data_IF_534075164845
#
_entry.id   IF_534075164845
#
_cell.length_a   1.000
_cell.length_b   1.000
_cell.length_c   1.000
_cell.angle_alpha   90.00
_cell.angle_beta   90.00
_cell.angle_gamma   90.00
#
_symmetry.space_group_name_H-M   'P 1'
#
loop_
_entity.id
_entity.type
_entity.pdbx_description
1 polymer ?
#
# COMPACT_ATOMS: atom_id res chain seq x y z
N UNK A 1 10.30 48.39 -4.40
CA UNK A 1 9.68 47.64 -3.72
C UNK A 1 8.54 46.33 -4.16
N UNK A 2 7.62 46.32 -4.87
CA UNK A 2 6.72 46.15 -5.40
C UNK A 2 6.84 44.87 -6.64
N UNK A 3 7.67 45.37 -7.27
CA UNK A 3 8.38 43.76 -8.33
C UNK A 3 8.76 42.87 -7.71
N UNK A 4 9.84 43.17 -6.76
CA UNK A 4 10.26 41.89 -6.02
C UNK A 4 9.17 41.31 -5.25
N UNK A 5 8.21 41.83 -4.83
CA UNK A 5 7.02 41.02 -3.68
C UNK A 5 6.44 40.05 -4.89
N UNK A 6 5.88 41.11 -6.04
CA UNK A 6 5.39 40.23 -6.92
C UNK A 6 5.92 39.07 -7.76
N UNK A 7 7.45 39.49 -8.01
CA UNK A 7 8.42 37.84 -8.44
C UNK A 7 8.25 36.58 -7.06
N UNK A 8 8.70 37.22 -5.64
CA UNK A 8 8.71 36.11 -4.86
C UNK A 8 7.06 35.99 -4.62
N UNK A 9 5.93 36.35 -5.13
CA UNK A 9 4.56 35.57 -5.12
C UNK A 9 4.39 35.00 -6.07
N UNK A 10 4.70 34.91 -7.29
CA UNK A 10 4.89 34.16 -8.58
C UNK A 10 5.78 32.74 -8.06
N UNK A 11 6.84 32.90 -7.55
CA UNK A 11 8.24 32.19 -7.29
C UNK A 11 7.31 30.53 -6.17
N UNK A 12 6.64 31.07 -5.42
CA UNK A 12 6.03 30.42 -4.47
C UNK A 12 4.45 30.01 -4.89
N UNK A 13 3.75 30.35 -5.76
CA UNK A 13 2.33 29.59 -6.28
C UNK A 13 3.58 28.81 -7.59
N UNK A 14 4.34 28.79 -7.91
CA UNK A 14 4.92 28.00 -8.92
C UNK A 14 5.41 26.96 -8.66
N UNK A 15 6.04 27.17 -7.32
CA UNK A 15 6.44 26.12 -6.51
C UNK A 15 4.95 25.11 -5.66
N UNK A 16 4.25 25.93 -5.26
CA UNK A 16 2.96 25.05 -4.56
C UNK A 16 2.00 24.47 -5.70
N UNK A 17 2.43 24.68 -7.21
CA UNK A 17 1.38 23.78 -8.07
C UNK A 17 1.90 22.63 -8.90
N UNK A 18 3.48 22.06 -7.94
CA UNK A 18 3.84 20.96 -8.13
C UNK A 18 2.70 19.52 -7.24
N UNK A 19 1.52 19.62 -7.28
CA UNK A 19 1.07 18.29 -6.56
C UNK A 19 1.18 17.41 -7.57
N UNK A 20 2.27 16.39 -6.85
CA UNK A 20 2.39 15.09 -6.92
C UNK A 20 0.60 14.76 -7.16
N UNK A 21 0.56 13.89 -8.96
CA UNK A 21 -0.02 13.21 -9.37
C UNK A 21 0.38 12.27 -9.37
N UNK A 22 0.49 11.34 -7.73
CA UNK A 22 0.93 9.85 -7.16
C UNK A 22 -0.38 9.28 -7.44
N UNK A 23 -0.42 8.53 -8.69
CA UNK A 23 -1.19 7.79 -8.96
C UNK A 23 -1.06 6.16 -8.07
N UNK A 24 -1.90 6.29 -6.71
CA UNK A 24 -1.55 5.36 -5.52
C UNK A 24 -2.38 4.31 -5.70
N UNK A 25 -1.45 3.25 -5.76
CA UNK A 25 -1.39 1.71 -5.59
C UNK A 25 -1.90 0.97 -4.92
N UNK A 26 -2.87 0.42 -4.97
CA UNK A 26 -3.20 -1.10 -3.82
C UNK A 26 -2.11 -2.13 -3.74
N UNK A 27 -1.18 -2.27 -3.10
CA UNK A 27 -0.53 -3.41 -2.96
C UNK A 27 -0.97 -4.64 -2.76
N UNK A 28 -0.44 -5.97 -3.04
CA UNK A 28 -0.69 -7.12 -2.29
C UNK A 28 0.61 -8.07 -1.98
N UNK A 29 0.64 -8.02 -0.52
CA UNK A 29 1.44 -8.68 -0.04
C UNK A 29 2.14 -9.92 -0.45
N UNK A 30 3.08 -10.08 -0.60
CA UNK A 30 4.01 -11.77 -1.07
C UNK A 30 4.60 -12.11 0.08
N UNK A 31 4.25 -13.04 0.68
CA UNK A 31 4.97 -13.31 2.29
C UNK A 31 5.34 -15.01 1.62
N UNK A 32 6.21 -16.11 2.51
CA UNK A 32 6.56 -16.83 2.48
C UNK A 32 5.39 -17.72 3.02
N UNK A 33 6.27 -19.53 2.94
CA UNK A 33 5.45 -20.75 3.47
C UNK A 33 4.10 -21.40 3.30
N UNK A 34 4.17 -20.82 1.41
CA UNK A 34 3.57 -21.73 0.42
C UNK A 34 2.08 -21.78 0.40
N UNK A 35 1.50 -20.73 1.29
CA UNK A 35 0.28 -20.04 0.93
C UNK A 35 -0.10 -19.42 0.19
N UNK A 36 -0.83 -19.54 -1.44
CA UNK A 36 -1.34 -18.97 -1.99
C UNK A 36 -1.45 -17.17 -2.07
N UNK A 37 -0.60 -16.42 -2.06
CA UNK A 37 -0.68 -15.10 -1.68
C UNK A 37 -1.58 -14.55 -2.88
N UNK A 38 -1.55 -14.97 -4.11
CA UNK A 38 -1.92 -14.57 -5.48
C UNK A 38 -3.42 -14.78 -5.69
N UNK A 39 -3.87 -15.30 -4.45
CA UNK A 39 -5.87 -15.45 -4.91
C UNK A 39 -6.57 -14.16 -4.96
N UNK A 40 -7.50 -14.00 -5.56
CA UNK A 40 -8.42 -13.49 -5.67
C UNK A 40 -8.10 -11.91 -7.07
N UNK A 41 -7.41 -12.61 -7.82
CA UNK A 41 -6.92 -11.69 -8.63
C UNK A 41 -7.29 -10.15 -9.22
N UNK A 42 -8.78 -9.99 -8.85
CA UNK A 42 -9.30 -8.96 -9.38
C UNK A 42 -9.92 -7.89 -8.00
N UNK A 43 -9.53 -8.25 -6.86
CA UNK A 43 -10.07 -8.22 -5.44
C UNK A 43 -9.44 -6.71 -5.38
N UNK A 44 -8.11 -6.11 -5.59
CA UNK A 44 -7.81 -5.32 -5.46
C UNK A 44 -8.11 -3.88 -6.04
N UNK A 45 -8.15 -4.25 -7.73
CA UNK A 45 -9.08 -3.61 -8.83
C UNK A 45 -10.41 -3.38 -8.78
N UNK A 46 -10.90 -4.12 -7.90
CA UNK A 46 -12.22 -3.92 -7.99
C UNK A 46 -12.50 -2.79 -6.70
N UNK A 47 -11.87 -3.25 -5.68
CA UNK A 47 -11.87 -1.93 -4.64
C UNK A 47 -10.96 -0.78 -4.80
N UNK A 48 -10.33 -0.57 -5.73
CA UNK A 48 -10.23 0.67 -6.28
C UNK A 48 -10.31 1.56 -7.41
N UNK A 49 -11.50 0.59 -8.35
CA UNK A 49 -12.94 0.98 -8.87
C UNK A 49 -13.91 1.47 -8.15
N UNK A 50 -14.21 0.87 -6.84
CA UNK A 50 -15.48 0.85 -5.87
C UNK A 50 -15.01 2.79 -5.02
N UNK A 51 -13.50 2.60 -4.49
CA UNK A 51 -12.88 3.93 -3.96
C UNK A 51 -13.32 4.78 -4.88
N UNK A 52 -12.72 5.03 -6.59
CA UNK A 52 -12.52 6.24 -7.19
C UNK A 52 -14.16 6.58 -7.19
N UNK A 53 -14.90 5.45 -7.21
CA UNK A 53 -16.59 5.83 -7.92
C UNK A 53 -17.14 6.34 -6.37
N UNK A 54 -16.94 5.60 -5.02
CA UNK A 54 -18.15 6.01 -4.14
C UNK A 54 -16.95 7.26 -3.32
N UNK A 55 -15.74 7.43 -2.75
CA UNK A 55 -14.99 8.57 -2.48
C UNK A 55 -14.29 9.75 -3.46
N UNK A 56 -14.52 9.16 -4.60
CA UNK A 56 -13.75 10.34 -5.61
C UNK A 56 -12.31 10.38 -5.57
N UNK A 57 -11.75 8.86 -4.91
CA UNK A 57 -10.13 9.04 -5.30
C UNK A 57 -9.70 8.49 -6.33
N UNK A 58 -8.23 8.81 -6.63
CA UNK A 58 -7.15 8.21 -7.72
C UNK A 58 -6.63 6.61 -7.80
N UNK A 59 -7.19 6.25 -6.96
CA UNK A 59 -6.05 4.62 -7.43
C UNK A 59 -6.06 4.04 -8.57
N UNK A 60 -4.79 3.94 -8.36
CA UNK A 60 -4.40 2.83 -9.65
C UNK A 60 -5.32 1.59 -9.78
N UNK A 61 -5.42 1.20 -10.99
CA UNK A 61 -6.60 0.09 -11.21
C UNK A 61 -5.63 -1.18 -11.05
N UNK A 62 -4.21 -0.74 -11.23
CA UNK A 62 -3.11 -2.05 -11.06
C UNK A 62 -3.03 -2.70 -9.88
N UNK A 63 -3.04 -3.62 -9.50
CA UNK A 63 -2.51 -4.18 -8.46
C UNK A 63 -0.95 -4.08 -8.06
N UNK A 64 -0.16 -3.93 -7.85
CA UNK A 64 1.09 -3.90 -7.44
C UNK A 64 1.54 -5.54 -6.32
N UNK A 65 2.90 -5.61 -6.52
CA UNK A 65 3.20 -6.64 -5.77
C UNK A 65 4.53 -6.36 -4.95
N UNK A 66 4.32 -6.32 -3.39
CA UNK A 66 5.37 -6.05 -2.75
C UNK A 66 5.96 -7.31 -1.57
N UNK A 67 7.05 -7.18 -1.77
CA UNK A 67 7.83 -8.58 -0.69
C UNK A 67 7.29 -8.01 0.90
N UNK A 68 7.27 -8.91 1.86
CA UNK A 68 7.54 -8.38 3.48
C UNK A 68 8.43 -7.84 3.50
N UNK A 69 9.67 -8.38 3.15
CA UNK A 69 11.04 -7.90 3.12
C UNK A 69 11.30 -6.68 2.67
N UNK A 70 10.77 -6.46 1.80
CA UNK A 70 11.18 -5.18 0.56
C UNK A 70 11.02 -3.97 1.45
N UNK A 71 11.90 -2.58 1.02
CA UNK A 71 12.19 -1.22 1.37
C UNK A 71 10.83 -0.80 0.37
N UNK A 72 10.36 -1.48 -0.68
CA UNK A 72 9.61 -0.83 -1.52
C UNK A 72 8.04 -0.82 -0.60
N UNK A 73 7.95 -1.82 0.57
CA UNK A 73 6.61 -1.77 1.25
C UNK A 73 6.51 -0.81 1.65
N UNK A 74 7.49 0.21 2.30
CA UNK A 74 7.13 1.94 2.43
C UNK A 74 6.70 2.85 1.49
N UNK A 75 6.58 2.47 0.36
CA UNK A 75 5.80 3.39 -0.53
C UNK A 75 4.34 3.46 -0.55
N UNK A 76 3.95 2.16 0.25
CA UNK A 76 2.54 1.51 0.06
C UNK A 76 1.62 2.24 1.68
N UNK A 77 0.88 3.04 2.00
CA UNK A 77 0.11 3.43 2.69
C UNK A 77 -0.91 2.37 3.21
N UNK A 78 -1.65 1.24 2.20
CA UNK A 78 -2.41 0.80 2.27
C UNK A 78 -1.61 -0.61 1.76
N UNK A 79 -1.95 -2.06 2.63
CA UNK A 79 -0.90 -3.26 1.96
C UNK A 79 -2.08 -4.63 2.24
N UNK A 80 -2.65 -5.30 1.09
CA UNK A 80 -3.53 -6.02 1.03
C UNK A 80 -2.84 -7.35 1.50
N UNK A 81 -3.25 -8.61 1.97
CA UNK A 81 -2.97 -10.00 2.24
C UNK A 81 -3.71 -10.82 2.27
N UNK A 82 -3.97 -11.60 1.46
CA UNK A 82 -4.74 -13.24 1.88
C UNK A 82 -3.89 -14.26 1.32
N UNK A 83 -4.91 -15.86 1.31
CA UNK A 83 -4.31 -16.94 0.83
C UNK A 83 -4.91 -17.59 1.55
N UNK A 84 -3.92 -19.13 1.43
CA UNK A 84 -4.83 -20.16 1.93
C UNK A 84 -3.78 -20.92 2.87
N UNK A 85 -4.02 -21.08 4.18
CA UNK A 85 -3.09 -21.66 5.55
C UNK A 85 -1.95 -20.65 5.68
N UNK A 86 -0.98 -21.51 5.39
CA UNK A 86 0.38 -21.19 5.86
C UNK A 86 0.84 -19.57 5.24
N UNK A 87 1.48 -19.18 6.58
CA UNK A 87 1.89 -17.64 6.83
C UNK A 87 3.23 -18.17 7.49
N UNK A 88 4.54 -17.55 6.46
CA UNK A 88 5.65 -17.48 7.56
C UNK A 88 6.58 -16.36 7.11
N UNK A 89 6.68 -15.95 8.39
CA UNK A 89 7.76 -14.45 8.36
C UNK A 89 8.69 -15.12 8.70
N UNK A 90 9.73 -14.61 8.05
CA UNK A 90 11.95 -14.62 8.70
C UNK A 90 11.51 -13.42 9.79
N UNK A 91 12.45 -13.36 10.78
CA UNK A 91 12.75 -12.47 11.67
C UNK A 91 12.98 -11.60 10.93
N UNK A 92 13.48 -11.19 9.80
CA UNK A 92 14.06 -9.80 9.24
C UNK A 92 12.42 -9.46 8.65
N UNK A 93 11.50 -10.18 8.17
CA UNK A 93 10.67 -9.26 7.17
C UNK A 93 9.37 -9.60 8.23
N UNK A 94 9.13 -10.67 9.32
CA UNK A 94 8.52 -9.70 11.02
C UNK A 94 8.86 -8.21 11.42
N UNK A 95 10.55 -8.21 11.61
CA UNK A 95 10.86 -6.83 12.14
C UNK A 95 10.55 -5.69 11.06
N UNK A 96 10.60 -5.59 9.69
CA UNK A 96 10.36 -5.13 8.51
C UNK A 96 8.98 -4.77 8.56
N UNK A 97 8.04 -5.41 9.16
CA UNK A 97 6.70 -5.77 8.80
C UNK A 97 5.89 -5.04 9.95
N UNK A 98 6.81 -5.02 11.35
CA UNK A 98 6.60 -4.34 12.69
C UNK A 98 6.61 -2.68 12.32
N UNK A 99 7.94 -2.44 11.84
CA UNK A 99 8.06 -1.26 11.00
C UNK A 99 7.20 -0.47 10.46
N UNK A 100 7.01 -1.24 9.56
CA UNK A 100 6.21 -0.62 8.39
C UNK A 100 4.66 -0.21 9.26
N UNK A 101 4.13 -1.32 9.93
CA UNK A 101 2.67 -0.79 10.55
C UNK A 101 2.98 0.49 11.91
N UNK A 102 4.14 0.46 12.69
CA UNK A 102 4.63 1.28 13.06
C UNK A 102 4.42 2.30 13.31
N UNK A 103 5.01 2.62 11.86
CA UNK A 103 5.41 3.78 10.62
C UNK A 103 4.15 4.82 10.62
N UNK A 104 2.78 3.71 10.54
CA UNK A 104 1.81 4.16 10.25
C UNK A 104 1.34 3.45 8.92
N UNK A 105 1.65 2.85 8.27
CA UNK A 105 1.27 1.31 7.41
C UNK A 105 0.17 0.86 8.10
N UNK A 106 -1.14 -0.01 6.29
CA UNK A 106 -1.91 -0.61 6.95
C UNK A 106 -1.99 -1.74 6.43
N UNK A 107 -2.28 -2.61 6.98
CA UNK A 107 -2.06 -3.79 6.77
C UNK A 107 -3.73 -4.87 6.80
N UNK A 108 -4.48 -4.75 5.62
CA UNK A 108 -5.22 -5.64 5.04
C UNK A 108 -5.56 -7.06 5.66
N UNK A 109 -5.73 -7.82 6.26
CA UNK A 109 -5.88 -9.06 5.78
C UNK A 109 -6.92 -9.65 5.59
N UNK A 110 -7.64 -10.17 4.27
CA UNK A 110 -8.69 -10.91 4.10
C UNK A 110 -8.64 -12.38 4.37
N UNK A 111 -8.99 -13.07 5.52
CA UNK A 111 -9.16 -14.65 5.84
C UNK A 111 -10.44 -15.00 4.89
N UNK A 112 -10.46 -15.61 3.57
CA UNK A 112 -11.36 -16.48 2.89
C UNK A 112 -11.07 -17.30 2.68
N UNK A 113 -9.81 -18.37 3.43
CA UNK A 113 -9.72 -19.67 3.68
C UNK A 113 -8.81 -20.08 4.78
N UNK A 114 -9.00 -19.93 6.19
CA UNK A 114 -8.50 -20.46 7.51
C UNK A 114 -7.36 -20.07 7.57
N UNK A 115 -6.38 -18.49 7.31
CA UNK A 115 -5.41 -17.59 7.56
C UNK A 115 -4.98 -17.55 9.38
N UNK A 116 -6.42 -17.31 10.12
CA UNK A 116 -6.44 -17.00 10.94
C UNK A 116 -4.95 -17.51 12.31
N UNK A 117 -5.29 -19.20 12.08
CA UNK A 117 -4.34 -20.11 13.02
C UNK A 117 -2.68 -19.26 12.35
N UNK A 118 -2.57 -18.96 11.33
CA UNK A 118 -1.14 -18.86 10.42
C UNK A 118 -0.74 -17.44 11.06
N UNK A 119 -1.68 -16.31 10.31
CA UNK A 119 -1.01 -15.47 10.94
C UNK A 119 -0.83 -15.05 12.55
N UNK A 120 -1.50 -15.11 13.52
CA UNK A 120 -1.23 -14.92 14.50
C UNK A 120 0.35 -15.70 15.07
N UNK A 121 0.20 -16.52 14.72
CA UNK A 121 2.01 -17.22 14.99
C UNK A 121 2.89 -16.93 13.95
N UNK A 122 2.81 -15.86 12.70
CA UNK A 122 3.99 -15.90 11.67
C UNK A 122 4.48 -14.35 12.56
#
# INVERSE_FOLDING_TARGET
MNRLFTLLLVYLIAFGAFTQNTELSLARLQYNGGGDWYVGPTSLSNLAAFCNEKLNTKLSLNEEIVEVGSVELFNYPFVYMTGHGNVDFSKLEANNLRTYLEGGGFLFINDSYGMDEFVRNA
#
